data_IF_905952021051
#
_entry.id   IF_905952021051
#
_cell.length_a   1.000
_cell.length_b   1.000
_cell.length_c   1.000
_cell.angle_alpha   90.00
_cell.angle_beta   90.00
_cell.angle_gamma   90.00
#
_symmetry.space_group_name_H-M   'P 1'
#
loop_
_entity.id
_entity.type
_entity.pdbx_description
1 polymer ?
#
# COMPACT_ATOMS: atom_id res chain seq x y z
N UNK A 1 -1.11 -20.74 4.23
CA UNK A 1 -1.81 -20.52 5.36
C UNK A 1 -2.28 -18.89 5.24
N UNK A 2 -1.71 -17.53 5.14
CA UNK A 2 -2.31 -16.17 5.18
C UNK A 2 -3.47 -15.97 3.46
N UNK A 3 -2.79 -16.62 2.70
CA UNK A 3 -4.11 -17.02 1.57
C UNK A 3 -5.03 -18.29 1.70
N UNK A 4 -5.07 -18.73 2.62
CA UNK A 4 -6.41 -19.79 2.90
C UNK A 4 -7.01 -19.38 3.69
N UNK A 5 -6.53 -18.56 4.76
CA UNK A 5 -7.31 -18.00 5.92
C UNK A 5 -7.70 -16.22 5.77
N UNK A 6 -6.56 -15.43 5.31
CA UNK A 6 -6.78 -14.18 5.17
C UNK A 6 -7.69 -13.45 4.37
N UNK A 7 -7.14 -14.11 2.87
CA UNK A 7 -7.26 -13.14 1.83
C UNK A 7 -9.18 -13.45 1.78
N UNK A 8 -9.91 -14.51 2.29
CA UNK A 8 -11.77 -14.37 1.89
C UNK A 8 -12.02 -12.89 2.49
N UNK A 9 -11.71 -12.95 4.37
CA UNK A 9 -12.01 -11.60 5.00
C UNK A 9 -11.40 -10.51 4.51
N UNK A 10 -9.76 -10.18 4.07
CA UNK A 10 -10.03 -8.85 3.56
C UNK A 10 -10.51 -8.11 2.33
N UNK A 11 -10.93 -9.54 1.60
CA UNK A 11 -11.57 -9.26 0.12
C UNK A 11 -13.32 -8.36 0.62
N UNK A 12 -13.83 -9.35 1.48
CA UNK A 12 -14.83 -8.60 2.04
C UNK A 12 -14.76 -7.65 3.08
N UNK A 13 -13.78 -7.28 3.41
CA UNK A 13 -13.79 -6.17 4.05
C UNK A 13 -13.72 -4.94 3.15
N UNK A 14 -12.65 -5.14 1.95
CA UNK A 14 -12.62 -3.80 0.55
C UNK A 14 -13.95 -3.82 0.20
N UNK A 15 -14.63 -4.84 -0.19
CA UNK A 15 -16.08 -5.09 -0.90
C UNK A 15 -16.68 -4.20 -0.29
N UNK A 16 -16.63 -4.49 1.22
CA UNK A 16 -17.88 -4.24 2.00
C UNK A 16 -17.59 -2.22 2.14
N UNK A 17 -16.26 -2.15 2.05
CA UNK A 17 -15.82 -0.33 2.12
C UNK A 17 -15.92 0.30 1.03
N UNK A 18 -15.51 -0.37 0.08
CA UNK A 18 -15.28 0.48 -1.10
C UNK A 18 -16.57 0.06 -2.22
N UNK A 19 -17.25 -0.85 -2.33
CA UNK A 19 -18.61 -1.12 -3.18
C UNK A 19 -18.00 -1.96 -4.22
N UNK A 20 -16.66 -2.77 -4.33
CA UNK A 20 -16.43 -2.92 -4.97
C UNK A 20 -16.84 -4.24 -6.16
N UNK A 21 -17.38 -4.60 -6.82
CA UNK A 21 -18.04 -5.94 -7.51
C UNK A 21 -16.69 -7.20 -7.29
N UNK A 22 -15.47 -6.83 -7.36
CA UNK A 22 -14.06 -7.72 -7.61
C UNK A 22 -13.28 -7.22 -6.74
N UNK A 23 -12.80 -7.91 -5.75
CA UNK A 23 -11.58 -7.39 -4.90
C UNK A 23 -10.62 -8.34 -5.26
N UNK A 24 -9.16 -7.73 -5.87
CA UNK A 24 -8.21 -8.79 -6.36
C UNK A 24 -6.71 -8.45 -5.04
N UNK A 25 -6.50 -9.01 -5.23
CA UNK A 25 -5.08 -9.59 -4.26
C UNK A 25 -4.07 -9.35 -4.95
N UNK A 26 -3.12 -8.60 -5.46
CA UNK A 26 -2.10 -8.32 -6.43
C UNK A 26 -1.18 -9.00 -5.84
N UNK A 27 -0.24 -9.04 -4.57
CA UNK A 27 0.43 -9.28 -3.62
C UNK A 27 0.19 -8.98 -2.24
N UNK A 28 0.89 -9.61 -1.54
CA UNK A 28 0.50 -9.19 0.11
C UNK A 28 2.85 -9.80 0.15
N UNK A 29 2.87 -8.87 1.68
CA UNK A 29 4.37 -9.04 1.87
C UNK A 29 3.81 -9.33 3.62
N UNK A 30 5.03 -10.30 4.43
CA UNK A 30 5.04 -10.41 5.71
C UNK A 30 6.18 -10.28 6.09
N UNK A 31 6.13 -9.03 6.81
CA UNK A 31 7.53 -9.18 7.89
C UNK A 31 7.11 -9.89 8.50
N UNK A 32 8.43 -10.88 8.27
CA UNK A 32 9.02 -11.65 9.88
C UNK A 32 10.24 -11.18 10.07
N UNK A 33 10.46 -11.77 11.38
CA UNK A 33 11.74 -11.05 11.50
C UNK A 33 12.68 -12.37 11.86
N UNK A 34 12.96 -13.16 11.04
CA UNK A 34 14.37 -13.76 11.15
C UNK A 34 15.11 -13.05 11.79
N UNK A 35 16.23 -13.54 12.28
CA UNK A 35 17.04 -12.50 13.41
C UNK A 35 18.28 -12.62 12.44
N UNK A 36 18.23 -12.95 11.15
CA UNK A 36 19.33 -12.18 10.24
C UNK A 36 19.81 -10.92 9.39
N UNK A 37 20.76 -10.40 10.10
CA UNK A 37 21.29 -9.23 9.52
C UNK A 37 21.33 -8.79 8.68
N UNK A 38 20.67 -9.60 7.40
CA UNK A 38 20.44 -8.73 5.92
C UNK A 38 19.15 -8.44 5.59
N UNK A 39 18.20 -8.31 6.75
CA UNK A 39 16.59 -7.60 6.35
C UNK A 39 16.73 -6.19 6.91
N UNK A 40 18.15 -5.23 6.89
CA UNK A 40 18.17 -4.45 7.32
C UNK A 40 17.42 -2.75 6.34
N UNK A 41 17.57 -3.79 5.06
CA UNK A 41 16.84 -3.20 3.59
C UNK A 41 15.10 -3.10 3.89
N UNK A 42 14.68 -3.89 4.71
CA UNK A 42 13.18 -3.86 4.97
C UNK A 42 12.15 -2.75 6.16
N UNK A 43 13.47 -2.00 6.75
CA UNK A 43 12.94 -1.31 7.57
C UNK A 43 12.53 -0.10 7.01
N UNK A 44 12.58 -0.06 5.64
CA UNK A 44 12.33 1.79 5.24
C UNK A 44 11.02 2.14 4.68
N UNK A 45 10.73 3.38 5.09
CA UNK A 45 9.50 3.96 4.78
C UNK A 45 9.18 3.39 3.30
N UNK A 46 7.93 2.83 3.74
CA UNK A 46 7.32 2.12 2.27
C UNK A 46 6.26 3.32 2.26
N UNK A 47 6.89 4.13 1.06
CA UNK A 47 5.90 4.94 0.04
C UNK A 47 4.93 4.23 -0.81
N UNK A 48 3.54 4.18 -0.78
CA UNK A 48 3.04 2.91 -1.67
C UNK A 48 2.92 3.58 -3.26
N UNK A 49 3.47 3.07 -4.07
CA UNK A 49 3.73 4.02 -5.63
C UNK A 49 2.65 4.06 -6.01
N UNK A 50 2.26 5.32 -6.51
CA UNK A 50 1.30 6.05 -6.93
C UNK A 50 1.43 6.58 -8.06
N UNK A 51 2.27 6.05 -8.57
CA UNK A 51 2.62 6.29 -10.37
C UNK A 51 1.20 5.90 -11.14
N UNK A 52 0.86 6.75 -12.31
CA UNK A 52 -0.15 6.12 -13.15
C UNK A 52 -0.02 5.40 -13.84
N UNK A 53 1.15 5.37 -14.24
CA UNK A 53 1.35 4.37 -15.46
C UNK A 53 1.92 3.10 -14.79
N UNK A 54 2.40 2.96 -13.62
CA UNK A 54 2.09 1.38 -12.83
C UNK A 54 0.54 1.09 -12.41
N UNK A 55 -0.20 1.84 -12.00
CA UNK A 55 -1.37 1.62 -11.86
C UNK A 55 -2.49 0.84 -12.89
N UNK A 56 -2.22 1.82 -14.20
CA UNK A 56 -2.97 1.36 -15.46
C UNK A 56 -2.43 -0.08 -16.01
N UNK A 57 -0.87 -0.19 -15.87
CA UNK A 57 -0.14 -1.60 -16.11
C UNK A 57 -0.72 -2.85 -15.69
N UNK A 58 -0.77 -2.90 -13.76
CA UNK A 58 -1.03 -3.86 -13.23
C UNK A 58 -2.52 -3.98 -13.62
N UNK A 59 -2.98 -2.88 -13.30
CA UNK A 59 -5.06 -3.13 -13.79
C UNK A 59 -5.31 -3.69 -15.51
N UNK A 60 -4.07 -3.54 -16.46
CA UNK A 60 -4.31 -4.17 -17.49
C UNK A 60 -4.06 -5.44 -17.98
N UNK A 61 -2.77 -5.85 -16.92
CA UNK A 61 -2.30 -7.00 -16.75
C UNK A 61 -3.62 -7.59 -15.92
N UNK A 62 -4.45 -7.51 -15.89
CA UNK A 62 -5.39 -8.55 -14.48
C UNK A 62 -6.43 -8.39 -15.73
N UNK A 63 -6.39 -7.20 -16.23
CA UNK A 63 -8.18 -7.74 -17.60
C UNK A 63 -7.42 -8.78 -18.82
N UNK A 64 -6.35 -9.03 -18.82
CA UNK A 64 -5.63 -10.04 -19.81
C UNK A 64 -5.43 -11.50 -19.23
N UNK A 65 -5.50 -11.48 -17.73
CA UNK A 65 -6.23 -13.34 -16.92
C UNK A 65 -6.82 -13.89 -18.43
N UNK A 66 -6.86 -15.15 -18.45
CA UNK A 66 -7.82 -15.87 -19.30
C UNK A 66 -9.36 -15.65 -18.25
N UNK A 67 -9.26 -15.81 -17.05
CA UNK A 67 -10.10 -15.48 -15.95
C UNK A 67 -11.28 -14.42 -15.66
N UNK A 68 -10.68 -13.15 -16.60
CA UNK A 68 -10.83 -12.00 -15.77
C UNK A 68 -11.65 -11.69 -17.26
N UNK A 69 -13.13 -11.11 -17.01
CA UNK A 69 -14.14 -10.74 -18.08
C UNK A 69 -14.18 -9.07 -17.52
N UNK A 70 -13.05 -8.43 -17.31
CA UNK A 70 -12.63 -6.70 -17.09
C UNK A 70 -12.14 -6.07 -18.00
N UNK A 71 -13.66 -5.07 -18.48
CA UNK A 71 -12.92 -4.39 -20.12
C UNK A 71 -11.62 -3.21 -19.53
N UNK A 72 -10.73 -3.32 -19.91
CA UNK A 72 -9.70 -1.86 -19.66
C UNK A 72 -10.31 -0.33 -19.57
N UNK A 73 -11.09 -0.44 -19.87
CA UNK A 73 -11.78 1.29 -19.47
C UNK A 73 -13.08 0.45 -18.54
N UNK A 74 -12.89 -0.27 -17.26
CA UNK A 74 -13.36 -0.56 -16.63
C UNK A 74 -13.12 0.56 -15.09
N UNK A 75 -13.58 0.55 -14.25
CA UNK A 75 -13.45 1.75 -12.83
C UNK A 75 -12.34 0.50 -12.21
N UNK A 76 -11.58 1.00 -11.75
CA UNK A 76 -10.36 0.46 -10.86
C UNK A 76 -9.46 0.87 -9.61
N UNK A 77 -9.62 1.04 -8.90
CA UNK A 77 -8.43 1.21 -7.75
C UNK A 77 -7.80 0.73 -7.10
N UNK A 78 -6.49 1.20 -6.53
CA UNK A 78 -5.47 0.20 -5.66
C UNK A 78 -5.48 0.74 -3.83
N UNK A 79 -5.73 -0.21 -3.30
CA UNK A 79 -5.36 -0.33 -1.78
C UNK A 79 -4.23 -0.83 -1.12
N UNK A 80 -3.70 -0.59 -0.05
CA UNK A 80 -2.52 -1.28 0.72
C UNK A 80 -3.69 -0.92 2.17
N UNK A 81 -3.24 -2.25 2.27
CA UNK A 81 -4.18 -2.65 3.26
C UNK A 81 -2.93 -3.55 4.44
N UNK A 82 -2.51 -2.66 5.93
CA UNK A 82 -1.93 -2.85 6.77
C UNK A 82 -2.77 -3.51 7.95
N UNK A 83 -1.95 -5.06 8.15
CA UNK A 83 -2.99 -5.69 9.28
C UNK A 83 -1.85 -6.65 10.13
N UNK A 84 -1.66 -6.20 11.46
CA UNK A 84 -1.30 -7.04 12.00
C UNK A 84 -1.28 -8.37 12.32
N UNK A 85 -0.70 -9.61 12.45
CA UNK A 85 -0.98 -10.97 13.02
C UNK A 85 -0.73 -10.90 14.38
N UNK A 86 -0.11 -10.28 14.65
CA UNK A 86 0.22 -10.29 16.57
C UNK A 86 -0.01 -8.55 17.16
N UNK A 87 -0.16 -8.76 18.35
CA UNK A 87 -0.14 -7.48 18.74
C UNK A 87 1.02 -6.92 18.53
N UNK A 88 1.18 -5.20 18.49
CA UNK A 88 2.56 -4.73 17.62
C UNK A 88 3.27 -4.86 19.09
N UNK A 89 4.47 -5.24 19.88
CA UNK A 89 4.71 -4.52 20.94
C UNK A 89 6.25 -3.78 20.28
N UNK A 90 6.48 -4.44 19.14
CA UNK A 90 7.58 -3.14 18.74
C UNK A 90 7.36 -2.55 16.86
N UNK A 91 8.29 -1.69 17.30
CA UNK A 91 8.41 -1.02 15.18
C UNK A 91 6.80 -0.77 15.07
N UNK A 92 6.15 -0.04 15.89
CA UNK A 92 4.60 -0.10 15.36
C UNK A 92 4.93 0.72 14.09
N UNK A 93 3.68 0.61 13.15
CA UNK A 93 3.09 1.69 12.38
C UNK A 93 2.91 2.84 12.43
N UNK A 94 4.06 4.27 11.97
CA UNK A 94 4.35 5.10 12.01
C UNK A 94 3.77 5.99 10.97
N UNK A 95 3.33 7.33 11.29
CA UNK A 95 2.83 8.00 10.29
C UNK A 95 3.62 9.58 10.22
N UNK A 96 3.72 10.16 8.93
CA UNK A 96 4.00 11.81 9.06
C UNK A 96 3.33 12.31 9.05
N UNK A 97 3.05 13.80 9.24
CA UNK A 97 1.83 14.57 9.12
C UNK A 97 2.12 14.99 7.80
N UNK A 98 1.50 15.19 7.09
CA UNK A 98 1.93 15.52 5.57
C UNK A 98 1.88 17.18 5.40
N UNK A 99 1.64 17.72 6.24
CA UNK A 99 1.98 19.10 6.34
C UNK A 99 2.99 19.61 6.63
N UNK A 100 3.84 19.16 7.76
CA UNK A 100 5.26 19.20 8.46
C UNK A 100 6.13 18.80 6.98
N UNK A 101 5.79 17.60 6.17
CA UNK A 101 6.42 17.38 5.27
C UNK A 101 7.05 18.45 3.99
N UNK A 102 8.45 18.96 4.14
CA UNK A 102 9.19 20.02 3.43
C UNK A 102 8.92 19.11 1.97
N UNK A 103 8.42 19.87 0.52
CA UNK A 103 8.19 19.06 -0.68
C UNK A 103 9.70 18.86 -0.79
N UNK A 104 10.91 19.47 -0.50
CA UNK A 104 12.49 19.30 -1.17
C UNK A 104 12.89 17.99 -0.36
N UNK A 105 12.10 17.53 1.12
CA UNK A 105 12.33 16.42 1.64
C UNK A 105 12.23 15.09 0.94
N UNK A 106 11.04 15.12 -0.22
CA UNK A 106 10.51 13.59 -1.19
C UNK A 106 11.88 13.37 -2.06
N UNK A 107 12.33 12.78 -1.72
CA UNK A 107 13.66 12.42 -2.64
C UNK A 107 12.43 11.62 -3.63
N UNK A 108 12.50 11.44 -5.37
CA UNK A 108 12.09 10.55 -6.21
C UNK A 108 12.84 9.69 -6.22
N UNK A 109 12.54 8.33 -6.06
CA UNK A 109 13.51 7.17 -6.55
C UNK A 109 12.93 6.26 -7.67
N UNK A 110 13.42 5.81 -8.65
CA UNK A 110 13.31 4.93 -9.81
C UNK A 110 14.35 4.12 -9.29
N UNK A 111 13.39 2.83 -9.28
CA UNK A 111 13.74 1.58 -9.04
C UNK A 111 13.81 0.58 -10.78
N UNK A 112 14.86 0.05 -10.58
CA UNK A 112 15.15 -1.01 -12.34
C UNK A 112 14.39 -2.72 -12.03
N UNK A 113 13.25 -2.55 -11.97
CA UNK A 113 13.02 -3.60 -12.09
C UNK A 113 12.99 -5.15 -13.46
N UNK A 114 12.47 -5.95 -14.13
CA UNK A 114 13.29 -6.60 -15.28
C UNK A 114 12.14 -6.13 -16.28
N UNK A 115 11.09 -5.09 -15.93
CA UNK A 115 9.83 -4.67 -17.22
C UNK A 115 10.35 -3.72 -17.38
N UNK A 116 9.62 -2.62 -16.36
CA UNK A 116 10.27 -1.15 -16.65
C UNK A 116 10.37 -0.57 -15.02
N UNK A 117 10.81 0.72 -15.24
CA UNK A 117 11.41 1.52 -14.26
C UNK A 117 9.97 1.70 -13.43
N UNK A 118 10.00 1.09 -12.01
CA UNK A 118 8.91 1.90 -10.75
C UNK A 118 9.61 3.03 -10.38
N UNK A 119 8.31 3.91 -10.05
CA UNK A 119 8.94 5.14 -9.67
C UNK A 119 8.13 5.00 -8.11
N UNK A 120 9.39 5.52 -7.14
CA UNK A 120 8.71 5.56 -5.79
C UNK A 120 9.13 6.92 -5.43
N UNK A 121 8.75 7.65 -3.86
CA UNK A 121 9.75 8.36 -3.29
C UNK A 121 10.20 7.47 -2.17
N UNK A 122 11.28 8.74 -1.39
CA UNK A 122 11.62 8.51 -0.48
C UNK A 122 11.56 9.51 0.33
N UNK A 123 11.47 9.66 1.72
CA UNK A 123 11.47 10.89 2.52
C UNK A 123 12.68 11.28 3.30
N UNK A 124 13.68 11.83 3.17
CA UNK A 124 14.72 12.50 3.48
C UNK A 124 14.13 12.69 5.24
N UNK A 125 15.36 12.43 5.80
CA UNK A 125 14.99 13.28 7.88
C UNK A 125 15.25 14.39 7.59
N UNK A 126 13.58 15.04 8.34
CA UNK A 126 14.28 16.51 8.66
C UNK A 126 13.44 16.41 10.17
N UNK A 127 13.89 17.32 10.88
CA UNK A 127 13.80 17.68 12.10
C UNK A 127 12.08 18.52 12.50
N UNK A 128 11.73 19.17 11.16
CA UNK A 128 10.14 19.84 10.91
C UNK A 128 9.18 18.92 10.53
N UNK A 129 9.44 17.66 10.33
CA UNK A 129 8.58 15.87 10.42
C UNK A 129 7.93 15.76 11.53
N UNK A 130 6.88 15.89 11.60
CA UNK A 130 5.91 15.09 12.82
C UNK A 130 5.54 14.14 12.86
N UNK A 131 5.89 13.13 13.36
CA UNK A 131 5.48 11.39 13.26
C UNK A 131 4.67 11.35 14.23
N UNK A 132 3.52 10.59 14.42
CA UNK A 132 2.89 10.04 15.54
C UNK A 132 2.92 8.13 15.06
N UNK A 133 2.31 7.45 15.95
CA UNK A 133 2.94 6.36 15.61
C UNK A 133 1.41 5.42 16.44
N UNK A 134 0.87 4.32 15.84
CA UNK A 134 0.21 3.56 16.78
C UNK A 134 0.36 2.08 17.43
N UNK A 135 1.08 2.59 18.92
CA UNK A 135 1.26 1.76 19.67
C UNK A 135 0.28 0.48 20.14
N UNK A 136 0.79 -0.46 20.17
CA UNK A 136 0.06 -1.33 20.53
C UNK A 136 -1.19 -2.13 19.82
N UNK A 137 -1.36 -1.97 18.67
CA UNK A 137 -1.66 -2.30 17.72
C UNK A 137 -2.24 -3.79 17.68
N UNK A 138 -3.33 -4.23 17.85
CA UNK A 138 -4.09 -5.52 17.42
C UNK A 138 -4.60 -5.65 16.44
N UNK A 139 -4.04 -7.02 16.18
CA UNK A 139 -4.28 -8.25 15.13
C UNK A 139 -6.41 -7.86 14.58
N UNK A 140 -6.73 -7.63 15.50
CA UNK A 140 -8.44 -6.90 15.22
C UNK A 140 -8.65 -5.30 14.53
N UNK A 141 -7.05 -4.84 14.82
CA UNK A 141 -7.26 -3.19 14.11
C UNK A 141 -6.47 -3.18 12.97
N UNK A 142 -7.12 -3.06 11.78
CA UNK A 142 -6.09 -2.91 10.24
C UNK A 142 -6.27 -1.04 9.83
N UNK A 143 -5.09 -0.91 9.44
CA UNK A 143 -5.19 0.49 8.02
C UNK A 143 -4.89 0.10 6.64
N UNK A 144 -6.26 0.86 6.25
CA UNK A 144 -6.30 0.71 4.98
C UNK A 144 -5.90 2.66 4.37
N UNK A 145 -5.15 2.18 3.26
CA UNK A 145 -4.52 3.71 2.17
C UNK A 145 -4.90 3.07 0.99
N UNK A 146 -5.87 4.85 0.40
CA UNK A 146 -5.72 4.78 -1.13
C UNK A 146 -4.70 5.02 -1.54
N UNK A 147 -4.34 4.35 -2.85
CA UNK A 147 -3.13 4.33 -3.73
C UNK A 147 -3.72 4.75 -5.01
N UNK A 148 -4.68 5.19 -5.25
CA UNK A 148 -4.89 6.09 -6.13
C UNK A 148 -6.29 4.77 -7.32
N UNK A 149 -6.35 5.21 -8.09
CA UNK A 149 -7.52 4.58 -9.34
C UNK A 149 -7.68 5.25 -10.45
N UNK A 150 -8.75 5.23 -11.47
CA UNK A 150 -9.23 5.57 -12.22
C UNK A 150 -10.89 6.52 -12.07
N UNK A 151 -11.30 6.32 -10.88
CA UNK A 151 -12.55 6.67 -10.07
C UNK A 151 -12.24 8.13 -9.47
N UNK A 152 -12.60 9.43 -9.70
CA UNK A 152 -12.33 10.90 -8.97
C UNK A 152 -13.53 11.36 -8.07
N UNK A 153 -13.61 10.21 -7.28
CA UNK A 153 -14.64 10.94 -6.13
C UNK A 153 -13.92 11.06 -4.82
N UNK A 154 -14.73 11.96 -4.08
CA UNK A 154 -13.67 12.25 -2.96
C UNK A 154 -13.38 11.19 -1.80
N UNK A 155 -12.27 11.21 -1.77
CA UNK A 155 -11.76 9.87 -1.23
C UNK A 155 -11.18 10.38 0.18
N UNK A 156 -10.95 9.79 1.56
CA UNK A 156 -10.24 10.10 2.93
C UNK A 156 -8.64 9.88 2.09
N UNK A 157 -8.11 11.17 2.72
CA UNK A 157 -6.54 11.10 2.55
C UNK A 157 -6.08 11.37 1.34
N UNK A 158 -6.61 12.23 0.62
CA UNK A 158 -6.00 12.55 -0.76
C UNK A 158 -6.07 14.30 -0.41
N UNK A 159 -5.55 15.23 -0.53
CA UNK A 159 -5.33 16.09 -0.87
C UNK A 159 -5.94 16.75 -1.84
N UNK A 160 -6.76 17.49 -2.02
CA UNK A 160 -7.42 17.89 -3.26
C UNK A 160 -6.57 18.94 -3.87
#
# INVERSE_FOLDING_TARGET
>A
KIRDTLYAEVKEVLRRLTGASIVHICSHLTSMRTLNQSAKTLLYLRFPDTAESWRQRLFRRYCRKPDSNIAPSAKYEFYNLWLPLLQVKNYPLAFCEPSSVDPDDILPVIYHGNDVPGQNCLLQHSKSQKWCYKSNQQPSEAWIFYQGGNRFDDKPGIPA
#
